data_IF_087390017110
#
_entry.id   IF_087390017110
#
_cell.length_a   1.000
_cell.length_b   1.000
_cell.length_c   1.000
_cell.angle_alpha   90.00
_cell.angle_beta   90.00
_cell.angle_gamma   90.00
#
_symmetry.space_group_name_H-M   'P 1'
#
loop_
_entity.id
_entity.type
_entity.pdbx_description
1 polymer ?
#
# COMPACT_ATOMS: atom_id res chain seq x y z
N UNK A 1 3.14 4.01 5.30
CA UNK A 1 3.51 4.01 3.74
C UNK A 1 2.33 3.10 3.07
N UNK A 2 1.60 3.48 2.05
CA UNK A 2 1.04 2.65 0.97
C UNK A 2 1.48 2.05 0.39
N UNK A 3 1.67 1.09 -0.94
CA UNK A 3 2.03 0.82 -1.98
C UNK A 3 0.54 0.09 -2.66
N UNK A 4 0.61 0.34 -3.95
CA UNK A 4 -0.83 0.11 -4.96
C UNK A 4 0.22 -0.88 -5.60
N UNK A 5 -0.53 -2.10 -6.32
CA UNK A 5 -0.42 -3.01 -6.76
C UNK A 5 -1.39 -3.38 -7.79
N UNK A 6 -1.65 -2.65 -9.17
CA UNK A 6 -2.03 -3.06 -10.22
C UNK A 6 -2.22 -4.14 -10.50
N UNK A 7 -3.35 -5.11 -10.43
CA UNK A 7 -2.87 -6.54 -10.81
C UNK A 7 -3.07 -7.33 -9.88
N UNK A 8 -3.51 -8.49 -9.13
CA UNK A 8 -3.39 -9.23 -7.71
C UNK A 8 -2.32 -10.46 -8.77
N UNK A 9 -2.89 -10.06 -9.92
CA UNK A 9 -1.69 -11.31 -10.56
C UNK A 9 -0.27 -11.15 -10.89
N UNK A 10 0.12 -10.18 -10.17
CA UNK A 10 1.41 -9.51 -10.07
C UNK A 10 2.00 -9.55 -8.75
N UNK A 11 2.13 -11.15 -8.57
CA UNK A 11 2.84 -11.78 -7.88
C UNK A 11 4.21 -11.32 -7.34
N UNK A 12 4.76 -10.51 -8.10
CA UNK A 12 6.03 -10.43 -8.02
C UNK A 12 6.31 -9.02 -7.51
N UNK A 13 5.53 -8.17 -8.10
CA UNK A 13 5.58 -6.83 -7.16
C UNK A 13 4.89 -7.05 -6.20
N UNK A 14 4.37 -7.74 -5.51
CA UNK A 14 3.63 -8.20 -4.29
C UNK A 14 4.49 -8.71 -3.38
N UNK A 15 5.26 -9.78 -3.66
CA UNK A 15 6.49 -10.07 -2.92
C UNK A 15 7.75 -9.38 -2.94
N UNK A 16 7.67 -8.84 -3.49
CA UNK A 16 8.88 -7.98 -3.66
C UNK A 16 8.60 -7.12 -2.50
N UNK A 17 7.66 -6.34 -2.15
CA UNK A 17 6.73 -5.32 -0.78
C UNK A 17 6.88 -6.06 0.08
N UNK A 18 6.28 -7.02 -0.09
CA UNK A 18 6.53 -8.24 1.33
C UNK A 18 7.69 -8.25 1.73
N UNK A 19 8.74 -8.47 1.08
CA UNK A 19 9.97 -8.62 1.81
C UNK A 19 11.04 -7.31 2.43
N UNK A 20 10.56 -6.32 1.21
CA UNK A 20 10.56 -4.77 2.24
C UNK A 20 9.86 -4.18 3.19
N UNK A 21 8.96 -5.35 4.25
CA UNK A 21 8.19 -5.20 5.16
C UNK A 21 6.74 -4.37 5.38
N UNK A 22 6.56 -4.45 4.21
CA UNK A 22 5.11 -4.45 3.73
C UNK A 22 4.01 -5.41 4.36
N UNK A 23 3.03 -5.14 4.68
CA UNK A 23 1.74 -6.73 4.99
C UNK A 23 0.66 -6.39 3.75
N UNK A 24 -0.49 -7.32 3.36
CA UNK A 24 -1.14 -6.65 2.78
C UNK A 24 -2.47 -6.01 3.92
N UNK A 25 -2.87 -5.28 2.98
CA UNK A 25 -4.47 -4.95 3.41
C UNK A 25 -5.83 -4.68 3.14
N UNK A 26 -5.42 -5.32 2.44
CA UNK A 26 -6.77 -5.29 1.33
C UNK A 26 -6.69 -5.34 -0.24
N UNK A 27 -7.89 -5.51 -1.14
CA UNK A 27 -8.09 -5.89 -2.57
C UNK A 27 -9.14 -5.27 -2.52
N UNK A 28 -9.07 -4.45 -3.81
CA UNK A 28 -10.10 -3.82 -4.24
C UNK A 28 -10.27 -4.27 -5.37
N UNK A 29 -11.50 -5.08 -5.46
CA UNK A 29 -12.38 -5.77 -6.70
C UNK A 29 -12.30 -5.27 -8.01
N UNK A 30 -12.48 -5.71 -9.19
CA UNK A 30 -12.83 -5.23 -10.49
C UNK A 30 -12.57 -3.57 -10.86
N UNK A 31 -11.46 -3.30 -10.32
CA UNK A 31 -11.66 -1.61 -10.09
C UNK A 31 -11.26 -0.98 -11.45
N UNK A 32 -10.24 -1.78 -12.13
CA UNK A 32 -9.66 -0.65 -13.28
C UNK A 32 -9.83 -1.76 -14.56
N UNK A 33 -9.79 -1.20 -15.53
CA UNK A 33 -10.20 -2.09 -16.91
C UNK A 33 -9.25 -1.75 -17.54
N UNK A 34 -8.06 -2.46 -18.05
CA UNK A 34 -7.02 -2.30 -19.43
C UNK A 34 -6.83 -3.41 -19.93
N UNK A 35 -6.58 -3.29 -21.22
CA UNK A 35 -5.99 -4.81 -22.64
C UNK A 35 -7.17 -5.75 -22.55
N UNK A 36 -8.39 -4.95 -22.09
CA UNK A 36 -9.41 -6.37 -22.41
C UNK A 36 -10.30 -6.94 -21.15
N UNK A 37 -9.62 -6.38 -20.17
CA UNK A 37 -10.12 -7.21 -18.69
C UNK A 37 -10.23 -6.26 -17.69
N UNK A 38 -11.08 -6.76 -16.76
CA UNK A 38 -10.97 -6.21 -15.13
C UNK A 38 -9.44 -6.70 -14.31
N UNK A 39 -9.67 -5.81 -13.48
CA UNK A 39 -8.22 -5.66 -12.68
C UNK A 39 -8.94 -5.86 -11.47
N UNK A 40 -8.07 -5.98 -10.59
CA UNK A 40 -8.30 -5.90 -9.21
C UNK A 40 -6.93 -5.19 -8.79
N UNK A 41 -6.71 -4.20 -7.55
CA UNK A 41 -6.00 -3.48 -6.91
C UNK A 41 -5.39 -4.09 -5.90
N UNK A 42 -4.25 -4.54 -5.49
CA UNK A 42 -3.78 -4.76 -4.23
C UNK A 42 -3.13 -3.55 -3.14
N UNK A 43 -3.80 -3.55 -1.96
CA UNK A 43 -2.93 -2.78 -1.42
C UNK A 43 -2.15 -3.28 -0.15
N UNK A 44 -1.34 -2.45 -0.38
CA UNK A 44 -0.09 -2.82 1.34
C UNK A 44 0.45 -2.01 1.88
N UNK A 45 0.37 -1.91 3.17
CA UNK A 45 1.17 -1.23 4.02
C UNK A 45 2.29 -1.12 4.65
N UNK A 46 3.32 -0.59 5.18
CA UNK A 46 4.42 -0.26 5.76
C UNK A 46 4.52 0.51 6.82
N UNK A 47 4.64 0.32 8.02
CA UNK A 47 5.38 1.55 9.13
C UNK A 47 6.20 2.37 9.03
N UNK A 48 6.24 3.46 8.93
CA UNK A 48 7.24 4.60 8.50
C UNK A 48 7.89 4.96 10.07
N UNK A 49 9.09 4.79 10.18
CA UNK A 49 9.22 5.35 12.10
C UNK A 49 9.04 4.89 12.56
N UNK A 50 8.53 5.68 14.17
CA UNK A 50 7.75 5.42 15.29
C UNK A 50 6.28 4.88 14.81
N UNK A 51 5.96 5.45 13.54
CA UNK A 51 4.67 4.85 12.96
C UNK A 51 3.57 5.31 13.75
N UNK A 52 2.16 4.90 14.89
CA UNK A 52 1.30 4.64 15.34
C UNK A 52 2.03 4.69 16.57
N UNK A 53 2.39 4.28 17.32
CA UNK A 53 3.55 4.14 18.36
C UNK A 53 3.70 5.27 19.15
N UNK A 54 3.80 6.51 18.69
CA UNK A 54 3.88 8.35 19.05
C UNK A 54 2.82 8.71 18.68
N UNK A 55 2.44 9.84 19.50
CA UNK A 55 1.45 10.77 18.77
C UNK A 55 2.20 11.34 18.22
N UNK A 56 1.93 12.17 16.33
CA UNK A 56 2.70 13.39 16.32
C UNK A 56 2.88 14.75 16.83
N UNK A 57 4.34 15.11 16.49
CA UNK A 57 4.86 16.63 16.98
C UNK A 57 3.76 17.23 16.68
N UNK A 58 3.64 18.11 18.06
CA UNK A 58 3.11 19.30 18.19
C UNK A 58 3.62 20.44 16.98
N UNK A 59 2.58 20.60 16.57
CA UNK A 59 2.88 21.65 15.04
C UNK A 59 3.14 22.90 15.85
N UNK A 60 4.75 23.18 15.37
CA UNK A 60 5.39 24.23 15.83
C UNK A 60 5.22 25.66 15.44
N UNK A 61 4.56 26.40 16.10
CA UNK A 61 3.42 27.82 16.27
C UNK A 61 3.97 28.43 15.06
N UNK A 62 3.39 28.55 13.95
CA UNK A 62 4.31 29.74 13.16
C UNK A 62 4.72 29.22 11.42
N UNK A 63 4.81 27.63 11.43
CA UNK A 63 4.68 27.04 10.16
C UNK A 63 4.07 26.67 9.51
#
# INVERSE_FOLDING_TARGET
MIAVVGDCANVASVALHLRSGFTEIGTLKDIGFKHGRWLDTVLLQCQLGKGSCTLPDSPVPGR
#
